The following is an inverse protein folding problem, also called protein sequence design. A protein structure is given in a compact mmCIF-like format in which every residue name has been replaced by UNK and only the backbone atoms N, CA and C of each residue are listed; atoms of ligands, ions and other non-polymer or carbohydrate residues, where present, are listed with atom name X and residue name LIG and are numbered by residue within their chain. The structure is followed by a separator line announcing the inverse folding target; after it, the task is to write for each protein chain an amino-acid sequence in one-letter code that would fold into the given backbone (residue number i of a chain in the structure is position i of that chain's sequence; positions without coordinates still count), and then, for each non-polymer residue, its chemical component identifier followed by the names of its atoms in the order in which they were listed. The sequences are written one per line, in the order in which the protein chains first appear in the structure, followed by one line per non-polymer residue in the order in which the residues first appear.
data_IF_592645223999
#
_entry.id   IF_592645223999
#
_cell.length_a   1.000
_cell.length_b   1.000
_cell.length_c   1.000
_cell.angle_alpha   90.00
_cell.angle_beta   90.00
_cell.angle_gamma   90.00
#
_symmetry.space_group_name_H-M   'P 1'
#
loop_
_entity.id
_entity.type
_entity.pdbx_description
1 polymer ?
#
# COMPACT_ATOMS: atom_id res chain seq x y z
N UNK A 1 -21.03 28.41 -3.29
CA UNK A 1 -19.90 27.78 -4.35
C UNK A 1 -19.10 28.53 -3.03
N UNK A 2 -17.67 27.99 -3.22
CA UNK A 2 -16.46 28.72 -2.37
C UNK A 2 -15.70 29.50 -3.50
N UNK A 3 -15.02 30.61 -2.92
CA UNK A 3 -14.40 31.71 -3.75
C UNK A 3 -13.16 30.74 -4.34
N UNK A 4 -12.66 31.30 -5.38
CA UNK A 4 -11.73 31.03 -6.62
C UNK A 4 -10.04 30.83 -5.43
N UNK A 5 -9.88 31.16 -4.65
CA UNK A 5 -8.53 30.69 -3.58
C UNK A 5 -8.78 29.31 -3.13
N UNK A 6 -10.06 29.00 -3.09
CA UNK A 6 -10.37 27.72 -2.71
C UNK A 6 -9.96 26.70 -4.10
N UNK A 7 -10.13 26.98 -5.33
CA UNK A 7 -9.70 26.06 -6.75
C UNK A 7 -8.62 25.15 -6.01
N UNK A 8 -8.95 23.22 -6.35
CA UNK A 8 -7.96 22.70 -6.80
C UNK A 8 -6.67 22.60 -4.79
N UNK A 9 -7.52 22.98 -4.20
CA UNK A 9 -7.17 22.78 -2.29
C UNK A 9 -6.84 21.63 -2.12
N UNK A 10 -5.50 21.72 -1.55
CA UNK A 10 -4.59 20.54 -0.73
C UNK A 10 -5.51 20.08 0.24
N UNK A 11 -6.42 20.29 1.02
CA UNK A 11 -7.00 20.13 2.32
C UNK A 11 -8.45 20.85 2.20
N UNK A 12 -9.25 19.99 2.05
CA UNK A 12 -10.81 20.15 1.74
C UNK A 12 -11.25 20.51 2.99
N UNK A 13 -10.42 20.69 4.26
CA UNK A 13 -11.34 20.61 5.51
C UNK A 13 -11.16 22.13 5.86
N UNK A 14 -9.98 22.68 4.68
CA UNK A 14 -10.02 24.09 4.75
C UNK A 14 -10.93 25.24 3.93
N UNK A 15 -12.07 24.02 3.52
CA UNK A 15 -12.74 25.26 2.37
C UNK A 15 -13.74 25.69 3.26
N UNK A 16 -14.01 27.34 3.02
CA UNK A 16 -15.37 28.14 4.09
C UNK A 16 -16.27 27.45 4.04
N UNK A 17 -17.31 26.94 2.68
CA UNK A 17 -17.81 26.13 2.93
C UNK A 17 -18.11 24.49 2.40
N UNK A 18 -18.12 23.26 3.30
CA UNK A 18 -17.96 21.99 3.39
C UNK A 18 -19.34 21.98 2.81
N UNK A 19 -19.42 21.71 1.18
CA UNK A 19 -20.88 21.01 0.93
C UNK A 19 -20.60 19.99 -0.26
N UNK A 20 -21.01 18.84 -0.26
CA UNK A 20 -20.75 17.50 -1.42
C UNK A 20 -20.71 18.04 -2.46
N UNK A 21 -21.11 19.48 -3.50
CA UNK A 21 -20.65 19.63 -4.88
C UNK A 21 -19.45 20.29 -4.71
N UNK A 22 -19.23 20.84 -3.50
CA UNK A 22 -17.98 21.65 -3.67
C UNK A 22 -16.35 20.53 -3.43
N UNK A 23 -16.91 19.67 -2.45
CA UNK A 23 -16.12 18.51 -2.21
C UNK A 23 -15.72 17.89 -3.66
N UNK A 24 -16.79 17.28 -4.69
CA UNK A 24 -16.94 16.65 -5.55
C UNK A 24 -15.99 17.16 -6.84
N UNK A 25 -16.40 18.89 -7.01
CA UNK A 25 -15.94 20.00 -8.10
C UNK A 25 -14.16 19.72 -7.56
N UNK A 26 -13.88 20.32 -6.65
CA UNK A 26 -12.58 19.96 -6.00
C UNK A 26 -11.19 18.61 -6.40
N UNK A 27 -12.54 17.67 -6.03
CA UNK A 27 -11.74 16.39 -6.49
C UNK A 27 -11.53 16.46 -8.03
N UNK A 28 -12.76 16.31 -8.34
CA UNK A 28 -12.77 16.33 -9.87
C UNK A 28 -11.68 17.39 -10.99
N UNK A 29 -11.70 18.54 -10.51
CA UNK A 29 -10.63 19.90 -11.17
C UNK A 29 -9.02 19.19 -10.58
N UNK A 30 -8.82 18.66 -9.20
CA UNK A 30 -7.92 17.74 -8.93
C UNK A 30 -7.16 16.89 -10.14
N UNK A 31 -8.40 16.03 -10.46
CA UNK A 31 -8.17 14.90 -11.13
C UNK A 31 -7.53 15.32 -12.37
N UNK A 32 -8.93 16.35 -12.80
CA UNK A 32 -8.31 16.80 -14.33
C UNK A 32 -6.65 17.44 -14.54
N UNK A 33 -6.55 17.80 -13.46
CA UNK A 33 -4.86 17.79 -13.44
C UNK A 33 -3.66 17.19 -12.66
N UNK A 34 -4.21 15.92 -12.87
CA UNK A 34 -2.91 14.94 -12.66
C UNK A 34 -3.10 14.48 -10.96
N UNK A 35 -3.44 15.59 -10.06
CA UNK A 35 -3.11 15.15 -8.73
C UNK A 35 -4.09 14.21 -8.01
N UNK A 36 -3.77 13.08 -7.96
CA UNK A 36 -4.84 11.87 -7.58
C UNK A 36 -4.85 11.92 -5.89
N UNK A 37 -4.22 12.76 -5.06
CA UNK A 37 -4.58 12.60 -3.65
C UNK A 37 -5.00 14.09 -3.13
N UNK A 38 -6.07 14.40 -2.45
CA UNK A 38 -6.34 15.30 -1.80
C UNK A 38 -6.70 14.94 -0.26
N UNK A 39 -6.52 15.81 0.85
CA UNK A 39 -6.32 15.76 1.85
C UNK A 39 -8.17 15.81 2.38
N UNK A 40 -8.71 15.48 3.16
CA UNK A 40 -9.75 16.18 3.91
C UNK A 40 -9.49 15.76 5.44
N UNK A 41 -9.38 16.52 6.11
CA UNK A 41 -8.78 16.81 7.35
C UNK A 41 -7.64 15.53 7.40
N UNK A 42 -8.27 14.82 8.60
CA UNK A 42 -7.21 13.61 9.01
C UNK A 42 -7.11 12.60 7.62
N UNK A 43 -8.13 12.89 7.36
CA UNK A 43 -7.92 11.68 5.49
C UNK A 43 -7.56 12.00 4.55
N UNK A 44 -6.86 11.34 3.69
CA UNK A 44 -6.18 11.07 2.78
C UNK A 44 -6.88 10.25 1.55
N UNK A 45 -8.06 11.26 0.50
CA UNK A 45 -8.44 10.87 -0.60
C UNK A 45 -7.42 11.05 -1.44
N UNK A 46 -7.93 9.54 -2.54
CA UNK A 46 -7.17 8.60 -3.36
C UNK A 46 -8.34 8.61 -4.45
N UNK A 47 -7.69 8.77 -5.70
CA UNK A 47 -8.44 8.81 -6.56
C UNK A 47 -7.61 7.90 -7.87
N UNK A 48 -7.92 6.18 -8.16
CA UNK A 48 -7.06 5.97 -8.87
C UNK A 48 -7.32 6.31 -10.70
N UNK A 49 -5.86 6.83 -10.58
CA UNK A 49 -5.50 7.22 -12.26
C UNK A 49 -6.05 6.33 -13.47
N UNK A 50 -6.17 5.44 -13.04
CA UNK A 50 -6.19 4.43 -14.64
C UNK A 50 -5.10 4.44 -15.55
N UNK A 51 -4.01 5.32 -15.31
CA UNK A 51 -2.43 5.32 -16.08
C UNK A 51 -1.47 5.47 -15.18
N UNK A 52 -0.49 5.39 -15.56
CA UNK A 52 1.15 5.27 -14.48
C UNK A 52 1.31 6.51 -14.22
N UNK A 53 1.81 6.95 -13.19
CA UNK A 53 1.92 8.36 -12.62
C UNK A 53 3.75 8.28 -12.19
N UNK A 54 4.49 9.51 -12.29
CA UNK A 54 5.94 8.63 -11.34
C UNK A 54 5.71 9.75 -9.91
N UNK A 55 4.68 9.10 -9.44
CA UNK A 55 4.21 9.57 -8.38
C UNK A 55 5.00 9.03 -6.94
N UNK A 56 5.32 7.47 -7.25
CA UNK A 56 6.13 6.52 -6.65
C UNK A 56 7.74 6.25 -6.86
N UNK A 57 8.00 7.23 -7.79
CA UNK A 57 9.53 6.95 -7.56
C UNK A 57 10.31 6.98 -6.08
N UNK A 58 11.35 6.86 -6.21
CA UNK A 58 12.73 6.47 -5.31
C UNK A 58 12.91 8.01 -4.74
N UNK A 59 13.24 9.15 -5.40
CA UNK A 59 12.73 10.79 -5.22
C UNK A 59 11.75 10.99 -4.65
N UNK A 60 10.49 10.64 -4.53
CA UNK A 60 9.36 11.17 -4.13
C UNK A 60 9.31 10.33 -2.59
N UNK A 61 10.06 9.30 -2.35
CA UNK A 61 10.11 8.89 -1.11
C UNK A 61 11.03 9.60 -0.22
N UNK A 62 12.30 10.03 -0.78
CA UNK A 62 12.98 11.12 0.10
C UNK A 62 12.56 11.93 0.12
N UNK A 63 11.90 12.76 -0.73
CA UNK A 63 11.43 13.70 -0.57
C UNK A 63 10.04 14.05 0.77
N UNK A 64 9.43 12.99 1.00
CA UNK A 64 8.21 13.08 2.13
C UNK A 64 9.10 12.79 2.98
N UNK A 65 9.97 12.36 2.97
CA UNK A 65 10.59 11.89 4.37
C UNK A 65 11.17 12.97 5.39
N UNK A 66 10.29 12.66 6.76
CA UNK A 66 10.78 13.69 7.94
C UNK A 66 9.71 15.03 7.59
N UNK A 67 9.18 14.66 6.55
CA UNK A 67 8.51 15.84 6.87
C UNK A 67 6.63 16.09 7.52
N UNK A 68 6.88 17.47 7.55
CA UNK A 68 5.53 17.53 8.42
C UNK A 68 4.41 17.57 7.30
N UNK A 69 2.81 17.46 7.62
CA UNK A 69 1.96 17.14 6.49
C UNK A 69 1.57 18.98 5.82
N UNK A 70 1.47 19.82 6.58
CA UNK A 70 1.94 21.02 6.05
C UNK A 70 2.68 21.29 4.91
N UNK A 71 4.13 20.39 5.10
CA UNK A 71 5.40 20.84 4.48
C UNK A 71 5.60 20.33 3.11
N UNK A 72 4.99 19.29 2.79
CA UNK A 72 4.48 18.58 1.07
C UNK A 72 3.12 18.16 0.97
N UNK A 73 3.04 18.07 -0.36
CA UNK A 73 1.73 18.10 -1.01
C UNK A 73 0.82 17.08 -0.73
N UNK A 74 -0.44 17.18 -0.32
CA UNK A 74 -1.31 15.74 -0.05
C UNK A 74 -0.44 14.26 -0.89
N UNK A 75 -0.31 13.41 -0.09
CA UNK A 75 0.48 11.82 -0.41
C UNK A 75 0.49 10.83 0.15
N UNK A 76 -0.04 9.49 0.10
CA UNK A 76 0.24 8.40 0.64
C UNK A 76 1.17 8.11 1.76
N UNK A 77 2.55 8.14 1.24
CA UNK A 77 3.83 8.89 2.19
C UNK A 77 3.86 9.97 2.84
N UNK A 78 3.53 11.11 2.93
CA UNK A 78 2.86 11.86 4.13
C UNK A 78 2.57 11.09 4.87
N UNK A 79 0.88 9.93 4.69
CA UNK A 79 0.55 9.69 5.54
C UNK A 79 1.07 8.43 6.73
N UNK A 80 2.21 7.72 6.04
CA UNK A 80 3.18 7.05 6.22
C UNK A 80 4.22 7.05 7.14
N UNK A 81 5.07 8.42 6.34
CA UNK A 81 6.15 9.24 7.45
C UNK A 81 5.20 9.21 8.88
N UNK A 82 4.41 10.21 8.76
CA UNK A 82 3.74 10.36 10.07
C UNK A 82 3.51 9.14 10.61
N UNK A 83 2.90 8.43 10.49
CA UNK A 83 2.77 7.17 11.11
C UNK A 83 3.76 6.24 11.84
N UNK A 84 4.73 6.48 11.00
CA UNK A 84 6.21 6.30 11.40
C UNK A 84 6.98 7.56 12.58
N UNK A 85 6.55 8.87 12.07
CA UNK A 85 7.15 9.48 13.18
C UNK A 85 6.36 9.34 14.69
N UNK A 86 5.44 9.81 14.57
CA UNK A 86 4.17 9.12 15.59
C UNK A 86 4.50 8.20 16.64
N UNK A 87 4.96 6.72 15.89
CA UNK A 87 5.34 5.96 16.27
C UNK A 87 6.40 5.51 16.94
N UNK A 88 7.52 6.49 16.66
CA UNK A 88 8.92 6.96 17.44
C UNK A 88 8.78 7.80 18.81
N UNK A 89 7.62 8.87 18.34
CA UNK A 89 7.82 9.91 19.52
C UNK A 89 6.84 9.53 20.35
N UNK A 90 5.73 8.94 20.38
CA UNK A 90 4.81 8.54 20.94
C UNK A 90 4.89 7.23 21.85
N UNK A 91 5.48 6.66 21.23
CA UNK A 91 5.64 5.13 21.51
C UNK A 91 4.42 3.76 21.38
N UNK A 92 3.68 4.53 20.65
CA UNK A 92 2.83 3.81 21.19
C UNK A 92 2.10 3.16 19.30
N UNK A 93 1.92 2.24 19.04
CA UNK A 93 1.43 1.25 17.91
C UNK A 93 0.73 1.97 16.82
N UNK A 94 0.89 2.36 15.53
CA UNK A 94 0.15 3.01 14.79
C UNK A 94 -0.70 2.40 13.81
N UNK A 95 -1.62 2.51 13.03
CA UNK A 95 -2.04 1.66 11.76
C UNK A 95 -2.96 2.66 10.63
N UNK A 96 -2.69 2.24 9.85
CA UNK A 96 -2.68 2.63 8.22
C UNK A 96 -4.23 1.79 7.67
N UNK A 97 -5.41 2.41 7.62
CA UNK A 97 -6.46 2.16 7.22
C UNK A 97 -6.89 2.46 5.62
N UNK A 98 -6.62 1.24 4.57
CA UNK A 98 -7.31 1.75 3.24
C UNK A 98 -8.53 1.22 3.10
N UNK A 99 -9.14 1.95 3.30
CA UNK A 99 -10.55 2.13 2.50
C UNK A 99 -11.02 2.11 1.08
N UNK A 100 -12.24 1.56 0.80
CA UNK A 100 -12.53 2.01 -0.69
C UNK A 100 -13.29 0.33 -1.11
N UNK A 101 -14.18 0.71 -2.54
CA UNK A 101 -14.85 -0.28 -3.21
C UNK A 101 -13.93 -1.03 -3.82
N UNK A 102 -14.17 -2.40 -4.69
CA UNK A 102 -13.29 -2.94 -5.79
C UNK A 102 -13.04 -1.91 -6.97
N UNK A 103 -11.64 -2.22 -7.18
CA UNK A 103 -11.21 -1.29 -8.11
C UNK A 103 -10.23 -0.06 -8.18
N UNK A 104 -10.37 0.47 -6.60
CA UNK A 104 -10.37 1.71 -6.17
C UNK A 104 -8.83 2.32 -6.00
N UNK A 105 -8.37 0.82 -5.96
CA UNK A 105 -6.61 0.97 -6.16
C UNK A 105 -5.38 0.94 -4.33
N UNK A 106 -7.13 0.15 -3.83
CA UNK A 106 -6.52 -0.48 -2.46
C UNK A 106 -5.41 -0.97 -2.29
N UNK A 107 -5.04 -2.03 -2.91
CA UNK A 107 -3.63 -3.40 -3.01
C UNK A 107 -2.57 -2.44 -3.53
N UNK A 108 -2.96 -1.44 -4.53
CA UNK A 108 -1.49 -0.84 -5.16
C UNK A 108 -1.37 0.47 -4.26
N UNK A 109 -1.81 0.70 -3.20
CA UNK A 109 -2.17 1.83 -2.44
C UNK A 109 -1.23 1.41 -0.99
N UNK A 110 -1.55 -0.13 -0.33
CA UNK A 110 -1.19 -0.59 0.47
C UNK A 110 0.18 -1.25 -0.02
N UNK A 111 0.97 -1.67 -1.34
CA UNK A 111 1.73 -2.31 -1.78
C UNK A 111 2.81 -0.90 -1.42
N UNK A 112 2.50 -0.11 -1.66
CA UNK A 112 3.29 1.34 -1.88
C UNK A 112 3.81 1.99 -0.51
N UNK A 113 2.98 1.77 0.74
CA UNK A 113 3.10 2.18 1.28
C UNK A 113 3.73 0.94 2.32
N UNK A 114 3.91 -0.27 2.43
CA UNK A 114 4.74 -1.15 2.60
C UNK A 114 6.18 -0.73 1.98
N UNK A 115 6.38 -0.87 0.93
CA UNK A 115 7.81 0.05 0.12
C UNK A 115 8.40 1.41 0.95
N UNK A 116 7.33 1.84 1.25
CA UNK A 116 8.04 3.09 2.07
C UNK A 116 8.75 3.14 3.16
N UNK A 117 8.05 2.35 4.11
CA UNK A 117 8.56 1.64 5.21
C UNK A 117 9.67 0.82 5.19
N UNK A 118 9.88 -0.20 4.14
CA UNK A 118 11.14 -0.49 4.11
C UNK A 118 11.99 0.05 3.29
N UNK A 119 11.60 1.26 2.52
CA UNK A 119 13.25 2.35 2.30
C UNK A 119 13.65 3.01 3.59
N UNK A 120 12.65 3.80 4.63
CA UNK A 120 12.91 4.40 5.64
C UNK A 120 13.44 3.31 6.52
N UNK A 121 13.06 2.27 6.82
CA UNK A 121 13.86 1.58 7.62
C UNK A 121 15.01 1.23 7.56
N UNK A 122 15.40 1.36 6.38
CA UNK A 122 17.23 0.74 6.29
C UNK A 122 18.38 1.81 6.09
N UNK A 123 18.27 2.84 6.42
CA UNK A 123 18.87 3.86 6.27
C UNK A 123 19.55 4.00 7.46
N UNK A 124 20.35 3.34 7.64
CA UNK A 124 21.75 3.03 8.87
C UNK A 124 22.65 2.38 8.67
N UNK A 125 23.01 1.29 7.64
CA UNK A 125 23.84 0.08 7.28
C UNK A 125 23.84 0.32 5.59
N UNK A 126 25.54 0.89 5.94
CA UNK A 126 25.61 0.91 4.49
C UNK A 126 25.98 -0.80 4.09
N UNK A 127 25.14 -0.50 2.40
CA UNK A 127 24.42 -2.14 2.43
C UNK A 127 25.94 -3.00 2.09
N UNK A 128 26.19 -3.89 3.10
CA UNK A 128 27.58 -5.00 2.78
C UNK A 128 27.07 -5.36 1.62
N UNK A 129 27.89 -5.02 0.54
CA UNK A 129 28.35 -5.90 -0.90
C UNK A 129 27.54 -7.79 -0.67
N UNK A 130 26.68 -7.74 -1.60
CA UNK A 130 26.01 -9.35 -1.77
C UNK A 130 27.30 -9.90 -2.17
N UNK A 131 27.68 -11.17 -0.96
CA UNK A 131 28.09 -12.40 -1.69
C UNK A 131 27.12 -13.05 -2.70
N UNK A 132 27.55 -13.40 -3.87
CA UNK A 132 26.74 -14.30 -4.87
C UNK A 132 26.61 -15.73 -4.24
N UNK A 133 25.36 -16.14 -3.86
CA UNK A 133 25.37 -17.59 -3.59
C UNK A 133 24.30 -18.00 -2.44
N UNK A 134 23.70 -16.84 -1.80
CA UNK A 134 22.61 -17.66 -0.67
C UNK A 134 21.42 -16.69 -0.96
N UNK A 135 20.45 -16.87 -1.43
CA UNK A 135 19.13 -16.74 -1.78
C UNK A 135 18.20 -15.83 -1.00
N UNK A 136 18.79 -15.88 0.23
CA UNK A 136 17.95 -15.21 1.28
C UNK A 136 18.43 -13.46 1.22
N UNK A 137 16.97 -12.98 0.28
CA UNK A 137 17.38 -11.54 0.02
C UNK A 137 17.08 -10.63 1.45
N UNK A 138 17.27 -9.10 1.56
CA UNK A 138 17.14 -8.21 2.67
C UNK A 138 15.70 -8.56 2.93
N UNK A 139 15.10 -8.42 4.29
CA UNK A 139 14.17 -8.51 4.90
C UNK A 139 13.19 -7.35 4.09
N UNK A 140 13.73 -6.15 2.82
CA UNK A 140 13.11 -5.50 2.15
C UNK A 140 12.66 -6.88 1.04
N UNK A 141 13.50 -7.45 0.59
CA UNK A 141 13.51 -8.20 -0.44
C UNK A 141 11.86 -9.17 -0.05
N UNK A 142 12.36 -9.56 0.83
CA UNK A 142 11.42 -10.59 1.88
C UNK A 142 9.93 -10.34 1.49
N UNK A 143 9.53 -8.64 2.11
CA UNK A 143 8.46 -8.36 2.16
C UNK A 143 7.94 -8.09 0.81
N UNK A 144 9.24 -7.70 -0.19
CA UNK A 144 8.67 -7.60 -1.58
C UNK A 144 8.18 -8.87 -2.27
N UNK A 145 8.87 -9.54 -2.11
CA UNK A 145 8.66 -11.12 -2.76
C UNK A 145 7.08 -11.46 -1.86
N UNK A 146 7.05 -10.92 -0.33
CA UNK A 146 5.43 -11.73 -0.57
C UNK A 146 4.19 -10.57 -1.31
N UNK A 147 4.84 -9.44 -1.98
CA UNK A 147 3.43 -8.75 -2.89
C UNK A 147 2.87 -10.13 -3.64
N UNK A 148 3.25 -11.16 -4.61
CA UNK A 148 2.46 -12.15 -5.28
C UNK A 148 1.70 -12.28 -4.05
N UNK A 149 2.17 -12.64 -3.09
CA UNK A 149 0.94 -13.63 -2.04
C UNK A 149 -0.17 -12.64 -2.17
N UNK A 150 0.28 -11.55 -1.38
CA UNK A 150 -0.49 -10.15 -1.06
C UNK A 150 -1.61 -9.91 -2.50
N UNK A 151 -1.32 -9.94 -3.74
CA UNK A 151 -1.65 -9.99 -4.60
C UNK A 151 -3.05 -10.84 -4.93
N UNK A 152 -2.12 -12.43 -5.39
CA UNK A 152 -3.23 -13.43 -4.98
C UNK A 152 -4.22 -13.78 -4.00
N UNK A 153 -3.98 -13.48 -2.87
CA UNK A 153 -4.85 -13.24 -1.97
C UNK A 153 -5.32 -12.27 -1.92
N UNK A 154 -5.46 -10.67 -2.07
CA UNK A 154 -5.92 -9.95 -1.99
C UNK A 154 -6.60 -9.79 -4.18
N UNK A 155 -6.49 -10.42 -4.80
CA UNK A 155 -7.19 -10.76 -5.94
C UNK A 155 -8.49 -11.13 -5.25
N UNK A 156 -8.82 -12.31 -4.62
CA UNK A 156 -10.06 -13.07 -3.77
C UNK A 156 -10.42 -12.12 -2.65
N UNK A 157 -11.53 -11.61 -2.87
CA UNK A 157 -12.24 -10.47 -2.42
C UNK A 157 -12.22 -10.53 -0.59
N UNK A 158 -10.91 -10.00 -0.24
CA UNK A 158 -10.51 -10.78 1.00
C UNK A 158 -10.36 -9.28 1.80
N UNK A 159 -10.14 -9.41 3.36
CA UNK A 159 -9.62 -7.90 3.78
C UNK A 159 -8.38 -8.78 4.38
N UNK A 160 -7.29 -7.75 4.07
CA UNK A 160 -6.01 -8.43 4.55
C UNK A 160 -5.21 -7.07 5.62
N UNK A 161 -4.97 -7.29 6.64
CA UNK A 161 -4.40 -7.29 7.99
C UNK A 161 -2.82 -7.40 8.21
N UNK A 162 -2.26 -6.11 7.58
CA UNK A 162 -0.33 -6.84 7.83
C UNK A 162 0.22 -6.09 9.02
N UNK A 163 1.10 -6.20 10.05
CA UNK A 163 1.62 -5.85 11.34
C UNK A 163 3.30 -6.10 10.35
N UNK A 164 3.70 -4.26 10.67
CA UNK A 164 5.04 -4.79 10.50
C UNK A 164 5.64 -3.97 11.68
N UNK A 165 6.94 -4.74 12.21
CA UNK A 165 7.14 -4.84 13.48
C UNK A 165 8.50 -4.04 13.12
N UNK A 166 8.80 -2.50 14.42
CA UNK A 166 9.71 -1.74 14.20
C UNK A 166 10.25 -1.98 15.46
N UNK A 167 12.00 -2.37 15.55
CA UNK A 167 12.52 -2.24 16.70
C UNK A 167 12.76 -0.67 17.22
N UNK A 168 13.53 -0.53 18.68
CA UNK A 168 13.53 1.05 19.72
C UNK A 168 14.15 1.93 18.45
N UNK A 169 15.14 1.61 17.88
CA UNK A 169 15.77 2.06 16.76
C UNK A 169 15.26 2.60 16.04
N UNK A 170 13.71 2.67 15.58
CA UNK A 170 13.39 2.38 14.15
C UNK A 170 13.36 1.47 12.80
N UNK A 171 14.21 0.73 13.21
CA UNK A 171 14.76 -0.20 12.61
C UNK A 171 13.47 -1.47 12.35
N UNK A 172 13.08 -2.01 10.69
CA UNK A 172 12.36 -3.22 10.83
C UNK A 172 13.25 -4.55 11.22
N UNK A 173 12.09 -5.04 12.06
CA UNK A 173 12.46 -6.36 12.30
C UNK A 173 11.36 -7.61 11.90
N UNK A 174 10.16 -7.57 11.79
CA UNK A 174 9.98 -8.53 11.39
C UNK A 174 8.35 -8.10 10.83
N UNK A 175 7.81 -8.60 10.23
CA UNK A 175 6.31 -8.38 9.68
C UNK A 175 5.33 -9.69 9.73
N UNK A 176 3.97 -9.64 9.91
CA UNK A 176 2.25 -10.65 9.72
C UNK A 176 2.30 -10.47 8.71
N UNK A 177 1.32 -11.08 8.21
CA UNK A 177 0.17 -10.96 7.74
C UNK A 177 -0.98 -11.91 8.32
N UNK A 178 -2.19 -11.72 8.79
CA UNK A 178 -3.27 -12.06 8.87
C UNK A 178 -4.38 -11.47 7.71
N UNK A 179 -4.79 -12.89 6.79
CA UNK A 179 -6.37 -12.57 6.08
C UNK A 179 -7.21 -13.02 6.36
N UNK A 180 -8.11 -12.47 6.17
CA UNK A 180 -9.61 -12.35 6.85
C UNK A 180 -10.68 -12.88 5.66
N UNK A 181 -11.52 -13.77 5.34
CA UNK A 181 -12.31 -13.86 4.42
C UNK A 181 -12.12 -14.50 3.49
N UNK A 182 -11.27 -15.60 3.10
CA UNK A 182 -10.36 -16.84 1.66
C UNK A 182 -11.63 -17.00 0.95
N UNK A 183 -11.23 -17.17 -0.04
CA UNK A 183 -12.29 -17.95 -0.87
C UNK A 183 -12.05 -18.89 -0.94
N UNK A 184 -12.58 -20.14 -0.05
CA UNK A 184 -12.19 -22.19 0.04
C UNK A 184 -12.31 -22.71 -1.18
N UNK A 185 -12.15 -22.71 -2.48
CA UNK A 185 -12.21 -23.41 -3.62
C UNK A 185 -11.34 -22.87 -4.66
N UNK A 186 -10.69 -23.83 -5.54
CA UNK A 186 -9.86 -22.96 -6.50
C UNK A 186 -10.82 -23.10 -8.03
N UNK A 187 -12.10 -23.66 -7.74
CA UNK A 187 -12.90 -23.50 -9.06
C UNK A 187 -13.51 -22.25 -8.54
N UNK A 188 -13.64 -21.44 -9.44
CA UNK A 188 -14.49 -19.90 -9.40
C UNK A 188 -16.13 -20.32 -9.43
N UNK A 189 -16.41 -21.36 -10.07
CA UNK A 189 -17.84 -21.81 -10.31
C UNK A 189 -18.30 -22.50 -9.20
N UNK A 190 -17.47 -22.99 -8.26
CA UNK A 190 -18.00 -23.60 -7.28
C UNK A 190 -18.71 -22.29 -5.86
N UNK A 191 -18.33 -21.40 -6.54
CA UNK A 191 -19.23 -19.81 -5.93
C UNK A 191 -20.09 -19.36 -6.51
N UNK A 192 -20.97 -19.37 -6.63
CA UNK A 192 -22.18 -18.42 -7.47
C UNK A 192 -22.09 -17.42 -7.48
N UNK A 193 -21.45 -16.61 -6.22
CA UNK A 193 -21.21 -15.55 -5.84
C UNK A 193 -20.22 -14.32 -6.66
N UNK A 194 -19.32 -15.24 -7.02
CA UNK A 194 -18.29 -14.52 -8.05
C UNK A 194 -18.06 -15.16 -9.12
N UNK A 195 -18.26 -15.95 -9.40
CA UNK A 195 -19.12 -16.50 -11.03
C UNK A 195 -20.11 -16.28 -11.72
N UNK A 196 -20.74 -14.89 -11.33
CA UNK A 196 -21.59 -14.26 -11.82
C UNK A 196 -21.27 -13.21 -13.04
N UNK A 197 -20.34 -13.15 -13.04
CA UNK A 197 -19.49 -12.21 -14.43
C UNK A 197 -18.36 -13.15 -15.09
N UNK A 198 -17.02 -12.54 -15.11
CA UNK A 198 -16.10 -12.68 -16.05
C UNK A 198 -15.46 -13.70 -15.03
N UNK A 199 -14.69 -14.62 -15.23
CA UNK A 199 -13.75 -15.06 -14.26
C UNK A 199 -12.75 -15.38 -14.78
N UNK A 200 -12.00 -14.56 -16.11
CA UNK A 200 -10.69 -14.22 -16.60
C UNK A 200 -10.62 -12.95 -16.99
N UNK A 201 -9.44 -12.34 -16.82
CA UNK A 201 -9.28 -11.07 -17.62
C UNK A 201 -8.12 -10.79 -18.24
N UNK A 202 -8.60 -9.91 -19.18
CA UNK A 202 -7.34 -10.44 -20.38
C UNK A 202 -5.94 -9.83 -20.45
N UNK A 203 -5.64 -8.97 -19.28
CA UNK A 203 -4.58 -8.30 -18.83
C UNK A 203 -3.64 -9.24 -17.48
N UNK A 204 -4.38 -10.10 -17.26
CA UNK A 204 -3.87 -10.99 -16.10
C UNK A 204 -3.78 -12.66 -16.42
N UNK A 205 -2.55 -12.92 -16.22
CA UNK A 205 -2.61 -14.50 -16.23
C UNK A 205 -1.81 -14.95 -15.74
N UNK A 206 -3.26 -15.76 -14.61
CA UNK A 206 -3.34 -16.15 -13.47
C UNK A 206 -2.26 -17.18 -13.58
N UNK A 207 -1.43 -17.75 -14.61
CA UNK A 207 -0.45 -18.77 -14.60
C UNK A 207 0.78 -18.49 -14.44
N UNK A 208 0.58 -17.22 -14.94
CA UNK A 208 2.24 -15.99 -14.24
C UNK A 208 2.17 -15.98 -12.82
N UNK A 209 1.08 -15.55 -12.40
CA UNK A 209 0.71 -14.54 -10.83
C UNK A 209 1.31 -16.03 -9.95
N UNK A 210 0.41 -17.10 -10.26
CA UNK A 210 0.60 -18.43 -9.83
C UNK A 210 2.28 -18.99 -9.66
N UNK A 211 3.00 -18.90 -10.35
CA UNK A 211 4.17 -19.18 -10.55
C UNK A 211 5.21 -17.84 -10.37
N UNK A 212 4.79 -17.06 -9.81
CA UNK A 212 5.22 -15.79 -9.09
C UNK A 212 5.06 -15.85 -7.31
N UNK A 213 3.81 -16.88 -7.14
CA UNK A 213 3.45 -16.80 -5.80
C UNK A 213 4.39 -18.10 -5.27
N UNK A 214 4.52 -19.21 -5.85
CA UNK A 214 5.08 -20.13 -5.74
C UNK A 214 6.26 -20.36 -5.40
N UNK A 215 7.31 -19.18 -5.92
CA UNK A 215 8.54 -19.11 -5.41
C UNK A 215 9.15 -18.39 -4.59
N UNK A 216 7.76 -17.75 -3.72
CA UNK A 216 8.12 -17.17 -2.28
C UNK A 216 8.28 -17.67 -1.14
N UNK A 217 9.53 -18.44 -0.80
CA UNK A 217 10.14 -19.63 0.35
C UNK A 217 9.05 -19.23 1.39
N UNK A 218 8.49 -20.59 1.41
CA UNK A 218 7.72 -20.16 2.63
C UNK A 218 8.56 -21.13 3.72
N UNK A 219 8.32 -20.66 4.44
CA UNK A 219 9.14 -21.36 6.38
C UNK A 219 8.65 -22.95 6.64
N UNK A 220 9.14 -23.60 5.26
CA UNK A 220 8.47 -25.24 5.53
C UNK A 220 10.25 -26.16 6.60
N UNK A 221 9.88 -25.74 7.91
CA UNK A 221 10.09 -26.40 8.67
C UNK A 221 9.78 -27.88 8.99
N UNK A 222 9.11 -28.26 7.97
CA UNK A 222 8.86 -29.82 8.04
C UNK A 222 9.78 -30.81 7.35
N UNK A 223 11.00 -31.36 8.19
CA UNK A 223 11.74 -32.63 7.73
C UNK A 223 10.68 -33.44 8.04
N UNK A 224 9.87 -34.38 7.36
CA UNK A 224 10.28 -35.66 7.38
C UNK A 224 10.82 -36.19 7.09
N UNK A 225 11.54 -36.78 8.77
CA UNK A 225 12.49 -37.31 8.72
C UNK A 225 12.09 -39.04 8.34
N UNK A 226 12.74 -39.78 7.01
CA UNK A 226 12.42 -40.61 6.66
C UNK A 226 12.85 -41.90 7.90
N UNK A 227 11.66 -42.64 7.76
CA UNK A 227 11.98 -44.08 8.37
C UNK A 227 11.62 -45.27 7.42
#
# INVERSE_FOLDING_TARGET
MNPPKFDKIEDMAMMTHLHEPGVLYNLKERYAAWMIYTYSGLFCVTVNPYQWLPVYNPEVVTAYRGKKHQEAPPHIFSISDNAYQFMLTDRDNQSVLIAGESGAGKTVNTKHVIQYFAAIAVTGEKRKAQRPGKMQGTLEDQIIQANPLLEAFGNAKTGTFIRIHFGATGKLVSADIETYLLLISTNPFDFPFVSQGEVTVASIDDSEELLATDKIPGNGNTESSPK
#
